data_IF_035777838185
#
_entry.id   IF_035777838185
#
_cell.length_a   1.000
_cell.length_b   1.000
_cell.length_c   1.000
_cell.angle_alpha   90.00
_cell.angle_beta   90.00
_cell.angle_gamma   90.00
#
_symmetry.space_group_name_H-M   'P 1'
#
loop_
_entity.id
_entity.type
_entity.pdbx_description
1 polymer ?
#
# COMPACT_ATOMS: atom_id res chain seq x y z
N UNK A 1 -7.05 -9.85 -9.22
CA UNK A 1 -6.77 -9.27 -10.18
C UNK A 1 -5.87 -8.15 -9.65
N UNK A 2 -6.60 -7.00 -8.54
CA UNK A 2 -5.50 -6.32 -8.09
C UNK A 2 -5.03 -6.73 -7.76
N UNK A 3 -4.51 -7.47 -6.74
CA UNK A 3 -2.75 -8.45 -6.14
C UNK A 3 -2.09 -8.74 -7.17
N UNK A 4 -2.98 -9.65 -8.49
CA UNK A 4 -1.92 -9.66 -9.31
C UNK A 4 -1.35 -8.79 -10.16
N UNK A 5 -1.88 -7.39 -10.61
CA UNK A 5 -1.26 -6.27 -11.10
C UNK A 5 -0.46 -5.87 -10.27
N UNK A 6 -0.49 -5.65 -8.48
CA UNK A 6 0.21 -5.34 -7.66
C UNK A 6 1.71 -6.15 -7.77
N UNK A 7 1.04 -7.45 -7.83
CA UNK A 7 2.73 -8.08 -7.91
C UNK A 7 3.54 -8.36 -9.46
N UNK A 8 3.09 -8.04 -10.21
CA UNK A 8 3.39 -7.66 -11.81
C UNK A 8 4.46 -6.42 -12.04
N UNK A 9 4.31 -5.50 -11.49
CA UNK A 9 4.63 -4.46 -11.49
C UNK A 9 4.10 -2.90 -11.44
N UNK A 10 3.21 -2.81 -11.41
CA UNK A 10 2.05 -2.03 -11.23
C UNK A 10 2.47 -1.06 -10.38
N UNK A 11 2.71 0.11 -11.03
CA UNK A 11 2.75 1.52 -9.89
C UNK A 11 1.83 1.94 -8.85
N UNK A 12 0.68 1.72 -9.78
CA UNK A 12 -0.74 2.06 -9.12
C UNK A 12 -1.67 1.31 -10.05
N UNK A 13 -2.91 1.33 -9.42
CA UNK A 13 -4.61 0.93 -9.98
C UNK A 13 -5.14 1.73 -9.93
N UNK A 14 -5.59 1.80 -11.14
CA UNK A 14 -7.19 2.83 -11.38
C UNK A 14 -8.41 1.60 -11.23
N UNK A 15 -9.00 2.17 -10.67
CA UNK A 15 -10.20 1.25 -10.14
C UNK A 15 -11.55 2.09 -9.83
N UNK A 16 -12.52 2.09 -11.16
CA UNK A 16 -13.23 3.05 -11.30
C UNK A 16 -14.81 2.04 -11.37
N UNK A 17 -15.75 3.05 -10.92
CA UNK A 17 -17.58 3.01 -11.29
C UNK A 17 -17.94 3.75 -11.36
N UNK A 18 -18.43 4.29 -12.33
CA UNK A 18 -19.15 5.50 -12.68
C UNK A 18 -20.83 5.33 -12.04
N UNK A 19 -21.03 4.40 -11.52
CA UNK A 19 -22.73 4.17 -11.60
C UNK A 19 -23.23 5.57 -10.83
N UNK A 20 -24.46 5.58 -11.47
CA UNK A 20 -25.32 6.62 -10.47
C UNK A 20 -26.52 5.92 -9.51
N UNK A 21 -26.48 4.76 -9.45
CA UNK A 21 -27.20 4.41 -8.44
C UNK A 21 -26.48 4.21 -7.12
N UNK A 22 -27.27 4.63 -6.19
CA UNK A 22 -26.51 4.68 -4.64
C UNK A 22 -25.66 3.05 -4.55
N UNK A 23 -26.68 1.95 -4.49
CA UNK A 23 -26.32 0.55 -3.82
C UNK A 23 -24.95 0.38 -4.44
N UNK A 24 -25.12 0.44 -6.31
CA UNK A 24 -23.40 0.18 -6.57
C UNK A 24 -22.18 0.65 -6.36
N UNK A 25 -22.53 1.87 -5.74
CA UNK A 25 -21.52 2.61 -4.96
C UNK A 25 -21.14 2.51 -4.27
N UNK A 26 -21.75 2.12 -3.10
CA UNK A 26 -21.92 1.59 -1.83
C UNK A 26 -21.06 0.36 -1.74
N UNK A 27 -21.21 -0.79 -2.65
CA UNK A 27 -20.68 -1.78 -3.28
C UNK A 27 -19.41 -2.23 -3.85
N UNK A 28 -19.33 -0.74 -4.49
CA UNK A 28 -17.87 -0.21 -4.86
C UNK A 28 -16.84 -0.07 -4.15
N UNK A 29 -17.32 0.90 -2.98
CA UNK A 29 -16.99 1.35 -1.57
C UNK A 29 -16.03 0.27 -0.83
N UNK A 30 -17.08 -0.67 -0.72
CA UNK A 30 -16.70 -1.71 0.05
C UNK A 30 -16.02 -2.66 -0.70
N UNK A 31 -15.95 -2.84 -1.91
CA UNK A 31 -14.58 -3.96 -2.52
C UNK A 31 -13.37 -2.85 -2.53
N UNK A 32 -13.52 -1.46 -2.72
CA UNK A 32 -12.19 -0.83 -2.31
C UNK A 32 -11.42 -1.17 -1.25
N UNK A 33 -12.42 -1.03 -0.08
CA UNK A 33 -11.61 -1.07 1.32
C UNK A 33 -10.97 -2.71 1.28
N UNK A 34 -11.57 -3.85 0.97
CA UNK A 34 -10.96 -4.98 0.62
C UNK A 34 -9.61 -5.31 -0.21
N UNK A 35 -9.91 -4.16 -0.97
CA UNK A 35 -8.74 -4.56 -2.18
C UNK A 35 -7.34 -3.84 -1.26
N UNK A 36 -7.39 -2.37 -0.70
CA UNK A 36 -6.96 -2.02 -0.24
C UNK A 36 -5.81 -2.73 0.78
N UNK A 37 -6.86 -4.03 1.83
CA UNK A 37 -6.31 -4.63 2.20
C UNK A 37 -4.79 -5.14 1.91
N UNK A 38 -5.40 -5.71 1.02
CA UNK A 38 -4.46 -6.75 -0.13
C UNK A 38 -3.40 -6.11 -0.98
N UNK A 39 -3.41 -5.11 -1.29
CA UNK A 39 -2.69 -4.54 -2.05
C UNK A 39 -1.20 -3.55 -1.19
N UNK A 40 -0.07 -3.32 -1.90
CA UNK A 40 0.39 -2.21 -0.90
C UNK A 40 0.86 -1.20 -2.56
N UNK A 41 0.78 -0.78 -3.24
CA UNK A 41 1.34 0.02 -4.09
C UNK A 41 -0.07 1.11 -4.28
N UNK A 42 -0.37 2.28 -4.12
CA UNK A 42 -1.14 3.09 -4.28
C UNK A 42 -2.38 2.50 -5.26
N UNK A 43 -3.57 3.31 -5.27
CA UNK A 43 -5.12 3.04 -5.97
C UNK A 43 -5.58 4.56 -6.34
N UNK A 44 -6.36 5.02 -7.56
CA UNK A 44 -6.92 6.02 -7.85
C UNK A 44 -8.18 5.38 -7.80
N UNK A 45 -9.13 6.44 -7.70
CA UNK A 45 -10.42 5.95 -7.41
C UNK A 45 -11.59 6.68 -8.33
N UNK A 46 -12.39 6.27 -9.41
CA UNK A 46 -12.78 6.91 -10.72
C UNK A 46 -14.57 6.51 -10.03
N UNK A 47 -15.04 7.56 -10.08
CA UNK A 47 -16.72 7.26 -9.66
C UNK A 47 -17.56 8.32 -9.68
N UNK A 48 -18.65 8.82 -10.06
CA UNK A 48 -19.60 9.53 -9.81
C UNK A 48 -19.63 10.37 -8.62
N UNK A 49 -19.61 11.36 -8.52
CA UNK A 49 -19.78 12.43 -7.13
C UNK A 49 -20.84 13.09 -7.49
N UNK A 50 -21.70 13.34 -6.82
CA UNK A 50 -23.23 13.87 -7.17
C UNK A 50 -23.00 15.54 -5.87
N UNK A 51 -22.20 14.92 -4.24
CA UNK A 51 -21.39 15.97 -4.00
C UNK A 51 -20.47 15.89 -3.19
N UNK A 52 -19.90 16.60 -2.35
CA UNK A 52 -18.19 17.00 -1.54
C UNK A 52 -18.31 15.29 -0.86
N UNK A 53 -19.41 15.02 -0.32
CA UNK A 53 -19.39 13.74 0.45
C UNK A 53 -19.13 12.39 -0.11
N UNK A 54 -19.52 12.37 -1.28
CA UNK A 54 -19.17 11.52 -2.30
C UNK A 54 -17.64 11.20 -2.47
N UNK A 55 -17.04 12.29 -2.62
CA UNK A 55 -15.25 12.12 -3.30
C UNK A 55 -14.75 11.73 -1.37
N UNK A 56 -15.44 12.12 -0.16
CA UNK A 56 -14.79 12.10 1.03
C UNK A 56 -14.62 10.66 1.40
N UNK A 57 -15.81 10.04 1.03
CA UNK A 57 -16.28 8.14 0.98
C UNK A 57 -15.32 7.43 0.13
N UNK A 58 -15.18 7.88 -1.28
CA UNK A 58 -13.89 7.25 -1.51
C UNK A 58 -12.73 7.09 -1.10
N UNK A 59 -12.34 8.37 -0.47
CA UNK A 59 -11.06 8.64 0.47
C UNK A 59 -11.03 7.55 1.55
N UNK A 60 -12.19 7.28 2.33
CA UNK A 60 -12.32 6.35 3.50
C UNK A 60 -12.17 5.37 3.00
N UNK A 61 -11.78 4.86 1.81
CA UNK A 61 -11.47 3.64 1.39
C UNK A 61 -9.95 3.09 1.32
N UNK A 62 -9.42 3.91 1.55
CA UNK A 62 -7.33 4.04 1.38
C UNK A 62 -7.33 5.09 -0.26
N UNK A 63 -8.35 5.37 -0.75
CA UNK A 63 -7.67 5.63 -2.01
C UNK A 63 -6.78 7.15 -2.00
N UNK A 64 -5.48 7.05 -3.08
CA UNK A 64 -4.56 8.04 -2.96
C UNK A 64 -5.14 9.20 -3.79
N UNK A 65 -5.64 8.78 -4.71
CA UNK A 65 -6.58 10.46 -5.50
C UNK A 65 -7.77 9.83 -6.05
N UNK A 66 -8.64 10.62 -6.33
CA UNK A 66 -10.09 10.63 -6.91
C UNK A 66 -10.26 11.31 -8.10
N UNK A 67 -10.79 10.38 -9.06
CA UNK A 67 -10.95 11.09 -10.51
C UNK A 67 -12.52 11.25 -10.66
N UNK A 68 -12.79 12.72 -10.63
CA UNK A 68 -14.18 12.75 -11.17
C UNK A 68 -14.52 12.93 -12.80
N UNK A 69 -15.66 12.01 -13.30
CA UNK A 69 -15.83 12.26 -15.02
C UNK A 69 -16.40 13.45 -15.08
N UNK A 70 -15.99 14.04 -15.63
CA UNK A 70 -16.73 15.69 -16.43
C UNK A 70 -17.82 15.54 -16.80
N UNK A 71 -18.06 14.83 -17.75
CA UNK A 71 -19.64 14.41 -18.62
C UNK A 71 -21.20 14.25 -17.79
N UNK A 72 -20.61 13.41 -16.61
CA UNK A 72 -21.28 13.01 -15.89
C UNK A 72 -21.26 13.45 -14.42
N UNK A 73 -20.26 14.80 -14.08
CA UNK A 73 -20.42 15.60 -13.04
C UNK A 73 -21.86 16.70 -13.04
N UNK A 74 -22.42 16.14 -11.85
CA UNK A 74 -23.78 17.33 -11.76
C UNK A 74 -23.21 18.87 -11.65
N UNK A 75 -22.21 19.38 -11.02
CA UNK A 75 -22.27 20.51 -10.13
C UNK A 75 -21.02 20.51 -10.44
N UNK A 76 -20.02 21.03 -10.63
CA UNK A 76 -18.44 21.68 -11.28
C UNK A 76 -17.61 22.01 -9.48
N UNK A 77 -19.13 22.68 -8.68
CA UNK A 77 -18.89 22.98 -7.39
C UNK A 77 -18.14 21.76 -6.25
N UNK A 78 -18.53 20.52 -6.43
CA UNK A 78 -17.63 19.77 -5.83
C UNK A 78 -16.67 19.24 -6.28
N UNK A 79 -16.58 19.38 -7.46
CA UNK A 79 -14.63 19.21 -7.91
C UNK A 79 -14.00 20.41 -7.20
N UNK A 80 -14.12 21.42 -7.04
CA UNK A 80 -13.51 22.85 -6.70
C UNK A 80 -13.59 22.88 -5.07
N UNK A 81 -14.77 22.32 -4.93
CA UNK A 81 -14.70 21.95 -2.99
C UNK A 81 -13.63 20.99 -2.89
N UNK A 82 -13.74 19.60 -3.56
CA UNK A 82 -13.02 18.86 -3.17
C UNK A 82 -11.61 18.84 -3.06
N UNK A 83 -10.58 19.90 -4.27
CA UNK A 83 -9.72 20.08 -4.55
C UNK A 83 -9.27 21.19 -3.70
N UNK A 84 -9.87 22.33 -2.67
CA UNK A 84 -9.42 22.95 -2.05
C UNK A 84 -9.09 22.30 -0.66
N UNK A 85 -10.33 20.84 -0.49
CA UNK A 85 -10.37 20.43 0.70
C UNK A 85 -9.08 19.47 0.76
N UNK A 86 -8.86 18.44 -0.05
CA UNK A 86 -8.33 17.61 -0.35
C UNK A 86 -6.69 17.82 -0.85
N UNK A 87 -7.00 18.90 -1.77
CA UNK A 87 -5.15 19.25 -2.85
C UNK A 87 -5.97 19.14 -4.14
N UNK A 88 -5.30 19.97 -4.65
CA UNK A 88 -5.01 19.87 -6.85
C UNK A 88 -4.73 18.62 -7.15
N UNK A 89 -4.09 18.01 -6.37
CA UNK A 89 -3.11 16.78 -7.06
C UNK A 89 -3.83 15.56 -6.53
N UNK A 90 -4.50 15.66 -5.25
CA UNK A 90 -5.83 14.36 -4.68
C UNK A 90 -6.95 14.49 -5.33
N UNK A 91 -7.20 15.53 -6.41
CA UNK A 91 -8.40 15.43 -7.18
C UNK A 91 -8.04 15.39 -8.92
N UNK A 92 -8.52 14.30 -9.98
CA UNK A 92 -8.32 14.26 -11.20
C UNK A 92 -9.60 13.90 -11.44
N UNK A 93 -9.53 14.85 -13.04
CA UNK A 93 -10.94 15.06 -13.62
C UNK A 93 -10.99 14.27 -14.99
N UNK A 94 -11.71 13.48 -15.33
CA UNK A 94 -11.87 12.38 -16.25
C UNK A 94 -12.21 13.46 -17.99
N UNK A 95 -11.53 13.32 -18.77
CA UNK A 95 -12.45 14.39 -20.13
C UNK A 95 -12.13 13.25 -21.24
N UNK A 96 -12.92 13.36 -22.13
CA UNK A 96 -13.21 13.01 -23.02
C UNK A 96 -11.84 13.32 -24.00
N UNK A 97 -11.17 12.94 -25.18
CA UNK A 97 -10.35 13.69 -26.00
C UNK A 97 -11.34 14.93 -26.98
N UNK A 98 -12.44 14.67 -27.12
CA UNK A 98 -13.23 15.10 -28.19
C UNK A 98 -13.55 16.64 -27.41
N UNK A 99 -13.29 17.21 -26.06
CA UNK A 99 -13.75 17.82 -25.09
C UNK A 99 -12.66 18.89 -25.61
N UNK A 100 -12.97 20.21 -25.70
CA UNK A 100 -11.38 20.99 -25.81
C UNK A 100 -11.35 21.36 -24.23
N UNK A 101 -10.58 20.24 -23.71
CA UNK A 101 -10.06 20.52 -22.57
C UNK A 101 -8.90 21.62 -22.35
N UNK A 102 -8.40 22.07 -23.47
CA UNK A 102 -7.07 23.54 -23.34
C UNK A 102 -7.72 24.51 -23.07
N UNK A 103 -9.09 24.46 -23.21
CA UNK A 103 -10.00 25.67 -22.84
C UNK A 103 -10.34 25.70 -21.72
N UNK A 104 -10.80 24.92 -20.85
CA UNK A 104 -11.41 24.80 -19.80
C UNK A 104 -10.31 24.76 -18.54
N UNK A 105 -10.75 26.22 -17.80
CA UNK A 105 -9.98 26.31 -16.65
C UNK A 105 -10.62 25.06 -14.93
N UNK A 106 -10.18 23.80 -15.04
CA UNK A 106 -10.19 22.97 -14.21
C UNK A 106 -9.70 23.39 -12.75
N UNK A 107 -10.12 23.13 -12.06
CA UNK A 107 -9.72 23.48 -10.59
C UNK A 107 -8.83 22.69 -10.09
N UNK A 108 -8.09 21.75 -10.72
CA UNK A 108 -7.56 20.38 -10.68
C UNK A 108 -6.04 20.80 -11.33
N UNK A 109 -4.64 19.77 -11.07
CA UNK A 109 -3.06 20.04 -11.70
C UNK A 109 -3.36 19.07 -12.49
N UNK A 110 -3.86 17.92 -12.68
CA UNK A 110 -3.85 16.86 -13.40
C UNK A 110 -5.12 16.77 -14.24
N UNK A 111 -5.21 15.81 -15.33
CA UNK A 111 -6.19 15.57 -16.03
C UNK A 111 -6.51 13.70 -16.56
N UNK A 112 -7.41 13.10 -16.63
CA UNK A 112 -7.29 11.92 -17.17
C UNK A 112 -7.94 11.91 -18.50
N UNK A 113 -7.20 11.84 -18.99
CA UNK A 113 -7.55 11.88 -21.03
C UNK A 113 -8.23 9.90 -21.18
N UNK A 114 -9.29 10.04 -21.42
CA UNK A 114 -9.96 8.55 -22.73
C UNK A 114 -9.42 8.62 -23.85
N UNK A 115 -9.70 7.63 -24.27
CA UNK A 115 -9.77 7.39 -25.80
C UNK A 115 -8.75 8.30 -26.86
N UNK A 116 -7.45 8.07 -26.85
CA UNK A 116 -6.62 9.12 -27.19
C UNK A 116 -6.57 8.73 -28.28
N UNK A 117 -6.12 10.07 -29.80
CA UNK A 117 -5.33 9.28 -30.75
C UNK A 117 -4.05 10.08 -30.97
N UNK A 118 -2.78 9.18 -30.25
CA UNK A 118 -1.29 9.98 -30.90
C UNK A 118 -1.75 10.69 -32.16
N UNK A 119 -0.63 11.79 -31.72
CA UNK A 119 -0.04 12.54 -32.79
C UNK A 119 0.12 14.07 -32.34
N UNK A 120 0.68 14.82 -33.16
CA UNK A 120 0.85 16.23 -33.17
C UNK A 120 -0.50 17.48 -32.44
N UNK A 121 -1.46 16.77 -32.86
CA UNK A 121 -2.28 18.14 -32.86
C UNK A 121 -2.51 17.98 -31.14
N UNK A 122 -3.13 16.52 -30.60
CA UNK A 122 -2.79 16.03 -29.18
C UNK A 122 -1.84 16.59 -28.25
N UNK A 123 -0.75 16.28 -28.90
CA UNK A 123 0.58 17.27 -28.08
C UNK A 123 0.39 18.50 -27.49
N UNK A 124 -0.49 18.80 -28.98
CA UNK A 124 -0.41 20.65 -28.78
C UNK A 124 -1.18 20.89 -27.87
N UNK A 125 -2.47 20.44 -27.18
CA UNK A 125 -3.46 20.66 -26.61
C UNK A 125 -3.28 20.02 -24.87
N UNK A 126 -2.46 18.93 -25.07
CA UNK A 126 -1.92 18.60 -24.00
C UNK A 126 -0.95 19.94 -23.37
N UNK A 127 -0.26 20.41 -23.49
CA UNK A 127 0.98 21.24 -23.54
C UNK A 127 0.25 22.70 -23.39
N UNK A 128 -0.93 22.71 -23.99
CA UNK A 128 -1.75 24.33 -24.04
C UNK A 128 -2.66 24.18 -23.09
N UNK A 129 -2.75 23.02 -22.62
CA UNK A 129 -3.51 22.90 -20.97
C UNK A 129 -3.10 23.64 -20.11
N UNK A 130 -1.62 23.23 -20.04
CA UNK A 130 -0.69 23.78 -18.69
C UNK A 130 -1.07 23.24 -17.20
N UNK A 131 -1.29 21.54 -17.76
CA UNK A 131 -1.67 20.29 -16.76
C UNK A 131 -1.19 19.17 -16.82
N UNK A 132 -1.08 18.36 -15.66
CA UNK A 132 -0.33 17.09 -16.22
C UNK A 132 -1.55 16.48 -16.46
N UNK A 133 -1.19 15.43 -16.80
CA UNK A 133 -2.72 13.91 -17.69
C UNK A 133 -1.90 12.67 -17.09
N UNK A 134 -2.96 12.18 -16.81
CA UNK A 134 -3.19 10.35 -17.29
C UNK A 134 -3.50 10.01 -18.14
N UNK A 135 -2.85 9.25 -19.13
CA UNK A 135 -3.85 8.59 -20.26
C UNK A 135 -4.71 6.95 -19.62
N UNK A 136 -6.19 7.25 -20.56
CA UNK A 136 -6.44 5.86 -20.12
C UNK A 136 -6.92 5.05 -21.56
N UNK A 137 -5.74 4.35 -21.57
CA UNK A 137 -5.87 4.00 -23.52
C UNK A 137 -6.03 2.31 -22.66
N UNK A 138 -6.92 1.40 -24.15
CA UNK A 138 -6.39 0.26 -24.69
C UNK A 138 -4.99 -0.44 -25.17
N UNK A 139 -4.63 0.71 -25.67
CA UNK A 139 -3.01 0.06 -25.92
C UNK A 139 -3.37 -0.15 -27.54
N UNK A 140 -4.68 -0.49 -28.60
CA UNK A 140 -4.48 -1.61 -29.23
C UNK A 140 -3.59 -0.78 -30.32
N UNK A 141 -3.09 -0.13 -30.29
CA UNK A 141 -2.01 0.61 -31.52
C UNK A 141 -0.65 0.45 -30.91
N UNK A 142 -0.32 -0.20 -29.54
CA UNK A 142 1.11 -0.22 -29.09
C UNK A 142 1.90 1.26 -29.21
N UNK A 143 1.48 2.14 -28.63
CA UNK A 143 1.51 4.11 -28.94
C UNK A 143 1.89 3.98 -27.03
N UNK A 144 2.37 3.46 -26.44
CA UNK A 144 2.74 3.42 -25.09
C UNK A 144 3.89 4.65 -24.62
N UNK A 145 5.01 3.99 -25.55
CA UNK A 145 6.53 4.78 -25.41
C UNK A 145 6.08 5.68 -26.20
N UNK A 146 5.21 6.41 -27.41
CA UNK A 146 4.46 7.51 -28.00
C UNK A 146 4.06 8.86 -26.72
N UNK A 147 3.26 8.08 -26.18
CA UNK A 147 2.38 8.16 -24.79
C UNK A 147 3.05 9.13 -23.93
N UNK A 148 4.23 8.16 -22.82
CA UNK A 148 4.98 8.32 -22.43
C UNK A 148 6.05 9.21 -22.71
N UNK A 149 6.41 9.69 -23.81
CA UNK A 149 7.28 10.61 -24.40
C UNK A 149 6.74 12.15 -24.16
N UNK A 150 5.18 11.99 -24.10
CA UNK A 150 4.85 13.26 -24.19
C UNK A 150 5.22 13.62 -22.33
N UNK A 151 5.79 15.12 -22.20
CA UNK A 151 6.35 15.48 -21.05
C UNK A 151 5.78 15.58 -19.86
N UNK A 152 4.07 16.15 -20.25
CA UNK A 152 2.75 16.20 -19.35
C UNK A 152 2.41 15.58 -19.09
N UNK A 153 2.62 13.75 -19.64
CA UNK A 153 2.28 12.54 -19.31
C UNK A 153 2.53 11.88 -18.43
N UNK A 154 2.12 11.86 -17.12
CA UNK A 154 2.76 10.73 -16.00
C UNK A 154 2.42 9.10 -15.77
N UNK A 155 1.74 8.90 -16.46
CA UNK A 155 1.42 7.45 -16.78
C UNK A 155 0.23 7.29 -17.66
N UNK A 156 -0.07 5.76 -17.87
CA UNK A 156 -0.96 5.33 -18.85
C UNK A 156 -1.62 4.23 -17.94
N UNK A 157 -2.97 4.62 -17.60
CA UNK A 157 -3.97 3.43 -17.49
C UNK A 157 -4.12 2.46 -18.49
N UNK A 158 -4.18 1.27 -18.35
CA UNK A 158 -4.56 0.27 -19.31
C UNK A 158 -4.82 -1.19 -19.05
N UNK A 159 -5.72 -1.88 -19.18
CA UNK A 159 -5.96 -3.51 -19.15
C UNK A 159 -5.07 -4.34 -20.10
N UNK A 160 -4.11 -3.55 -21.62
CA UNK A 160 -3.54 -4.66 -22.24
C UNK A 160 -2.53 -5.43 -22.00
N UNK A 161 -2.37 -5.24 -20.40
CA UNK A 161 -0.84 -5.49 -19.95
C UNK A 161 -2.01 -7.05 -18.46
N UNK A 162 -3.19 -6.66 -18.93
CA UNK A 162 -3.66 -8.15 -17.50
C UNK A 162 -2.83 -9.20 -18.26
N UNK A 163 -2.77 -9.40 -16.52
CA UNK A 163 -1.92 -10.84 -16.37
C UNK A 163 -0.26 -11.28 -17.45
N UNK A 164 0.44 -10.30 -17.75
CA UNK A 164 1.45 -9.99 -18.24
C UNK A 164 2.52 -8.96 -17.43
N UNK A 165 3.61 -9.72 -17.58
CA UNK A 165 4.41 -9.35 -17.00
C UNK A 165 4.86 -7.53 -17.28
N UNK A 166 4.62 -6.46 -15.90
CA UNK A 166 5.04 -5.52 -16.13
C UNK A 166 6.30 -4.95 -15.91
N UNK A 167 7.09 -5.73 -15.15
CA UNK A 167 8.65 -5.03 -14.88
C UNK A 167 9.23 -5.10 -16.49
N UNK A 168 8.70 -6.35 -17.14
CA UNK A 168 9.41 -6.29 -18.81
C UNK A 168 8.80 -4.76 -19.39
N UNK A 169 7.68 -4.60 -19.48
CA UNK A 169 7.12 -3.40 -20.17
C UNK A 169 8.18 -2.61 -19.06
N UNK A 170 8.28 -2.51 -18.06
CA UNK A 170 9.23 -0.97 -18.05
C UNK A 170 10.61 -1.26 -18.16
N UNK A 171 11.16 -1.73 -18.17
CA UNK A 171 12.49 -2.24 -19.22
C UNK A 171 12.76 -2.18 -20.65
N UNK A 172 11.36 -2.42 -20.84
CA UNK A 172 11.69 -1.87 -22.36
C UNK A 172 11.47 -0.52 -22.82
N UNK A 173 10.84 0.29 -21.69
CA UNK A 173 10.94 1.98 -22.14
C UNK A 173 11.87 2.44 -21.17
N UNK A 174 12.64 1.83 -20.47
CA UNK A 174 13.82 2.64 -19.96
C UNK A 174 14.86 2.13 -21.43
N UNK A 175 15.22 1.24 -21.55
CA UNK A 175 15.72 1.17 -23.07
C UNK A 175 15.49 2.33 -24.01
N UNK A 176 14.68 2.49 -24.09
CA UNK A 176 13.80 3.62 -25.31
C UNK A 176 14.20 4.97 -24.11
N UNK A 177 14.82 5.16 -23.00
CA UNK A 177 14.95 6.39 -22.33
C UNK A 177 14.57 7.00 -21.94
N UNK A 178 12.78 6.09 -21.63
CA UNK A 178 11.80 6.31 -20.88
C UNK A 178 12.18 6.03 -19.25
N UNK A 179 11.76 6.92 -17.91
CA UNK A 179 12.12 6.80 -16.51
C UNK A 179 11.35 6.31 -16.21
N UNK A 180 11.45 4.94 -15.62
CA UNK A 180 10.21 3.80 -14.87
C UNK A 180 10.81 3.66 -13.54
N UNK A 181 9.52 3.37 -12.79
CA UNK A 181 9.90 2.70 -11.23
C UNK A 181 10.11 1.17 -11.31
N UNK A 182 11.65 1.06 -11.52
CA UNK A 182 12.22 -0.57 -11.19
C UNK A 182 12.89 -0.65 -10.24
N UNK A 183 13.42 -2.05 -9.90
CA UNK A 183 14.70 -2.23 -8.80
C UNK A 183 15.53 -1.77 -9.73
N UNK A 184 16.18 -0.74 -9.70
CA UNK A 184 17.52 -0.27 -10.10
C UNK A 184 18.45 -0.94 -8.55
N UNK A 185 19.88 -1.05 -9.01
CA UNK A 185 20.56 -1.41 -8.00
C UNK A 185 21.19 -0.10 -8.15
N UNK A 186 22.23 0.98 -7.10
CA UNK A 186 22.65 1.89 -7.25
C UNK A 186 24.38 1.45 -6.66
N UNK A 187 24.11 -0.01 -6.24
CA UNK A 187 25.81 -0.35 -6.08
C UNK A 187 25.92 -1.41 -7.38
N UNK A 188 26.86 -2.06 -7.86
CA UNK A 188 26.80 -2.95 -9.01
C UNK A 188 27.53 -4.09 -8.29
N UNK A 189 26.66 -5.43 -8.57
CA UNK A 189 27.15 -6.21 -7.59
C UNK A 189 28.72 -6.75 -7.77
N UNK A 190 29.59 -6.27 -8.51
CA UNK A 190 31.01 -6.48 -8.73
C UNK A 190 31.08 -5.92 -6.93
N UNK A 191 30.74 -4.65 -6.72
CA UNK A 191 31.40 -4.24 -5.37
C UNK A 191 30.87 -5.09 -4.01
N UNK A 192 30.14 -6.24 -4.45
CA UNK A 192 29.64 -6.65 -3.10
C UNK A 192 30.71 -7.50 -2.61
N UNK A 193 31.12 -7.85 -1.31
CA UNK A 193 31.42 -9.40 -0.63
C UNK A 193 31.11 -10.45 -0.49
N UNK A 194 31.77 -11.14 -1.34
CA UNK A 194 31.01 -12.54 -1.54
C UNK A 194 31.80 -13.68 -1.02
N UNK A 195 31.29 -14.89 -0.39
CA UNK A 195 32.05 -16.08 0.17
C UNK A 195 33.21 -16.40 -1.24
N UNK A 196 34.11 -17.67 -0.90
CA UNK A 196 35.15 -18.48 -1.95
C UNK A 196 33.89 -18.85 -3.39
N UNK A 197 32.90 -19.26 -3.42
CA UNK A 197 31.55 -19.68 -4.25
C UNK A 197 30.71 -18.43 -4.79
N UNK A 198 31.35 -16.95 -4.41
CA UNK A 198 30.59 -15.88 -5.47
C UNK A 198 29.04 -15.48 -4.56
N UNK A 199 29.02 -16.43 -3.03
CA UNK A 199 27.71 -15.95 -2.74
C UNK A 199 27.49 -15.05 -1.32
N UNK A 200 26.49 -14.59 -1.19
CA UNK A 200 26.14 -13.07 -0.31
C UNK A 200 25.18 -13.83 0.50
N UNK A 201 25.38 -13.82 1.73
CA UNK A 201 23.84 -13.74 2.51
C UNK A 201 23.15 -13.03 2.51
N UNK A 202 21.41 -13.49 2.40
CA UNK A 202 20.48 -12.67 1.97
C UNK A 202 19.62 -12.87 3.43
N UNK A 203 19.46 -12.00 4.34
CA UNK A 203 17.95 -11.94 5.58
C UNK A 203 17.31 -11.09 4.70
N UNK A 204 15.86 -12.24 4.96
CA UNK A 204 14.29 -11.54 4.36
C UNK A 204 13.74 -11.36 5.58
N UNK A 205 12.96 -10.21 5.89
CA UNK A 205 12.04 -9.90 6.31
C UNK A 205 10.99 -9.41 5.60
N UNK A 206 9.73 -9.66 6.78
CA UNK A 206 8.39 -8.80 6.35
C UNK A 206 8.03 -7.37 6.31
N UNK A 207 8.09 -6.80 5.28
CA UNK A 207 8.12 -5.43 5.32
C UNK A 207 6.88 -4.52 5.99
N UNK A 208 5.81 -5.52 6.48
CA UNK A 208 5.20 -4.56 7.62
C UNK A 208 5.52 -4.69 8.99
N UNK A 209 5.74 -6.19 9.20
CA UNK A 209 5.80 -6.27 10.70
C UNK A 209 7.11 -6.39 10.98
N UNK A 210 8.44 -6.28 10.58
CA UNK A 210 10.08 -6.33 10.48
C UNK A 210 10.10 -7.91 10.96
N UNK A 211 9.12 -8.60 10.96
CA UNK A 211 9.78 -10.43 11.14
C UNK A 211 10.46 -10.84 10.50
N UNK A 212 11.98 -11.21 10.57
CA UNK A 212 12.80 -12.29 10.47
C UNK A 212 11.99 -13.40 9.69
N UNK A 213 11.92 -13.77 8.39
CA UNK A 213 11.60 -14.89 8.01
C UNK A 213 12.00 -15.79 7.35
N UNK A 214 13.55 -15.53 7.09
CA UNK A 214 14.55 -16.62 6.23
C UNK A 214 15.45 -16.08 6.58
N UNK A 215 16.88 -17.00 6.23
CA UNK A 215 17.65 -16.46 5.67
C UNK A 215 18.06 -17.26 4.55
N UNK A 216 18.98 -16.96 3.13
CA UNK A 216 19.31 -17.33 1.99
C UNK A 216 20.65 -16.76 1.17
N UNK A 217 20.61 -17.85 0.31
CA UNK A 217 22.14 -16.96 -0.26
C UNK A 217 21.58 -16.76 -2.15
N UNK A 218 22.55 -15.81 -2.42
CA UNK A 218 22.04 -14.99 -3.45
C UNK A 218 23.44 -14.78 -4.01
N UNK A 219 23.89 -15.33 -5.59
CA UNK A 219 24.72 -15.12 -6.46
C UNK A 219 24.63 -13.67 -7.12
N UNK A 220 25.08 -13.33 -7.89
CA UNK A 220 24.77 -12.41 -9.11
C UNK A 220 23.81 -12.46 -10.00
N UNK A 221 23.75 -13.69 -10.41
CA UNK A 221 22.25 -14.34 -11.36
C UNK A 221 20.93 -14.02 -10.98
N UNK A 222 20.97 -14.59 -9.50
CA UNK A 222 20.01 -14.63 -8.65
C UNK A 222 19.56 -13.47 -8.19
N UNK A 223 20.64 -11.97 -8.02
CA UNK A 223 20.13 -10.92 -7.39
C UNK A 223 19.62 -10.50 -8.52
N UNK A 224 20.36 -10.09 -10.20
CA UNK A 224 19.80 -10.06 -10.99
C UNK A 224 18.40 -10.59 -11.55
N UNK A 225 17.99 -11.21 -11.53
CA UNK A 225 17.13 -11.66 -11.65
C UNK A 225 15.59 -11.36 -10.66
N UNK A 226 15.99 -11.43 -9.33
CA UNK A 226 15.19 -10.72 -8.31
C UNK A 226 15.08 -9.19 -8.57
N UNK A 227 16.09 -8.24 -9.16
CA UNK A 227 15.67 -7.14 -9.17
C UNK A 227 15.10 -6.98 -10.53
N UNK A 228 14.86 -7.93 -11.87
CA UNK A 228 14.37 -8.53 -13.24
C UNK A 228 12.93 -8.46 -12.50
N UNK A 229 12.61 -9.59 -11.84
CA UNK A 229 11.14 -10.06 -11.94
C UNK A 229 10.21 -9.26 -10.83
N UNK A 230 10.96 -8.54 -9.53
CA UNK A 230 10.18 -8.38 -8.23
C UNK A 230 9.95 -9.40 -7.80
N UNK A 231 10.75 -10.64 -7.94
CA UNK A 231 10.33 -11.84 -7.21
C UNK A 231 11.57 -12.30 -6.37
N UNK A 232 11.47 -12.82 -5.16
CA UNK A 232 13.02 -13.35 -4.17
C UNK A 232 13.04 -14.55 -5.24
N UNK A 233 14.62 -14.56 -5.82
CA UNK A 233 15.43 -15.80 -6.22
C UNK A 233 16.54 -15.67 -5.73
N UNK A 234 16.81 -17.19 -5.14
CA UNK A 234 17.96 -17.29 -4.29
C UNK A 234 18.97 -18.14 -4.97
N UNK A 235 20.27 -18.08 -4.40
CA UNK A 235 20.97 -19.83 -5.17
C UNK A 235 20.78 -20.98 -4.05
N UNK A 236 20.08 -22.33 -4.51
CA UNK A 236 19.89 -23.40 -3.87
C UNK A 236 21.73 -23.57 -3.35
N UNK A 237 22.27 -23.54 -2.46
CA UNK A 237 23.60 -24.36 -2.15
C UNK A 237 23.80 -25.86 -2.57
N UNK A 238 22.43 -26.49 -2.15
CA UNK A 238 22.82 -27.70 -2.22
C UNK A 238 22.10 -28.15 -4.17
N UNK A 239 21.20 -27.72 -4.07
CA UNK A 239 20.91 -28.20 -5.79
C UNK A 239 21.91 -27.46 -6.68
N UNK A 240 22.57 -26.49 -6.75
CA UNK A 240 23.54 -25.87 -7.69
C UNK A 240 22.84 -24.68 -8.37
N UNK A 241 21.72 -24.09 -8.14
CA UNK A 241 20.92 -23.77 -9.30
C UNK A 241 19.94 -23.03 -8.40
N UNK A 242 19.44 -21.57 -9.39
CA UNK A 242 18.54 -20.83 -9.28
C UNK A 242 17.14 -21.00 -9.02
N UNK A 243 16.25 -20.38 -7.85
CA UNK A 243 15.29 -20.77 -6.93
C UNK A 243 14.60 -19.62 -6.73
N UNK A 244 13.64 -19.48 -7.91
CA UNK A 244 12.63 -18.13 -7.21
C UNK A 244 11.84 -18.72 -6.40
N UNK A 245 11.06 -18.28 -5.14
CA UNK A 245 10.88 -18.65 -3.89
C UNK A 245 8.91 -18.81 -3.82
N UNK A 246 8.77 -19.87 -3.85
CA UNK A 246 7.15 -19.92 -4.06
C UNK A 246 7.30 -20.50 -5.83
N UNK A 247 7.75 -21.20 -6.58
CA UNK A 247 7.41 -21.60 -7.75
C UNK A 247 6.99 -23.13 -7.62
N UNK A 248 7.32 -23.89 -6.52
CA UNK A 248 6.93 -25.26 -5.73
C UNK A 248 5.58 -25.22 -5.07
N UNK A 249 5.48 -24.23 -4.40
CA UNK A 249 4.52 -23.61 -3.11
C UNK A 249 3.17 -22.64 -3.11
N UNK A 250 3.42 -21.94 -4.30
CA UNK A 250 2.58 -20.78 -4.39
C UNK A 250 2.98 -19.62 -3.26
N UNK A 251 4.39 -19.68 -2.43
CA UNK A 251 4.28 -18.93 -1.39
C UNK A 251 5.01 -17.90 -1.54
N UNK A 252 5.20 -17.26 -2.69
CA UNK A 252 5.88 -16.09 -3.44
C UNK A 252 6.22 -15.10 -2.03
N UNK A 253 7.30 -14.47 -2.68
CA UNK A 253 8.02 -13.27 -1.82
C UNK A 253 8.34 -12.39 -2.99
N UNK A 254 7.51 -11.20 -2.84
CA UNK A 254 7.70 -9.96 -3.44
C UNK A 254 9.19 -8.56 -3.08
N UNK A 255 9.72 -8.54 -3.93
CA UNK A 255 10.55 -7.74 -3.23
C UNK A 255 10.18 -6.13 -2.74
N UNK A 256 10.54 -5.12 -1.98
CA UNK A 256 9.81 -3.99 -1.34
C UNK A 256 11.29 -3.19 -1.32
N UNK A 257 12.51 -4.01 -0.60
CA UNK A 257 13.35 -2.95 -0.49
C UNK A 257 14.47 -3.93 -0.38
N UNK A 258 15.73 -3.40 -1.07
CA UNK A 258 17.49 -4.33 -0.88
C UNK A 258 17.91 -3.38 -0.37
N UNK A 259 18.87 -3.81 1.09
CA UNK A 259 19.71 -3.11 1.51
C UNK A 259 21.17 -3.83 1.46
N UNK A 260 22.21 -3.35 1.50
CA UNK A 260 23.62 -3.99 1.75
C UNK A 260 24.19 -3.36 3.59
N UNK A 261 24.52 -4.10 3.94
CA UNK A 261 25.07 -3.88 5.05
C UNK A 261 26.19 -2.98 5.34
N UNK A 262 27.34 -2.50 6.12
CA UNK A 262 27.97 -1.46 5.92
C UNK A 262 29.29 -1.95 6.12
N UNK A 263 29.66 -3.45 5.39
CA UNK A 263 30.86 -3.95 4.78
C UNK A 263 30.31 -4.15 3.23
N UNK A 264 29.29 -4.50 2.77
CA UNK A 264 29.38 -5.23 2.00
C UNK A 264 28.65 -6.41 1.76
N UNK A 265 28.95 -7.21 2.75
CA UNK A 265 28.42 -8.60 2.71
C UNK A 265 27.52 -9.35 2.76
N UNK A 266 26.43 -8.17 3.49
CA UNK A 266 25.18 -9.42 3.66
C UNK A 266 23.70 -8.04 3.06
N UNK A 267 23.27 -9.04 2.29
CA UNK A 267 21.76 -8.31 1.66
C UNK A 267 20.24 -7.94 3.17
N UNK A 268 20.21 -7.18 2.75
CA UNK A 268 18.28 -7.51 3.86
C UNK A 268 17.49 -7.05 2.60
N UNK A 269 16.58 -7.71 2.64
CA UNK A 269 15.51 -8.14 2.02
C UNK A 269 14.17 -7.95 2.80
N UNK A 270 13.56 -6.51 2.27
CA UNK A 270 12.26 -6.60 2.73
C UNK A 270 11.09 -6.97 1.60
N UNK A 271 9.89 -7.46 1.77
CA UNK A 271 9.31 -8.36 1.22
C UNK A 271 7.86 -8.42 1.68
N UNK A 272 6.99 -8.80 0.79
CA UNK A 272 5.51 -8.74 0.76
C UNK A 272 5.53 -10.37 1.07
N UNK A 273 5.18 -10.81 2.21
CA UNK A 273 5.37 -12.57 1.89
C UNK A 273 3.79 -13.04 2.04
N UNK A 274 3.81 -13.91 0.71
CA UNK A 274 2.45 -14.69 0.46
C UNK A 274 2.00 -16.34 0.76
N UNK A 275 1.66 -16.38 1.94
CA UNK A 275 1.21 -17.21 2.83
C UNK A 275 2.64 -17.92 3.55
N UNK A 276 3.00 -19.04 3.81
CA UNK A 276 4.26 -19.67 4.64
C UNK A 276 5.63 -18.88 4.40
N UNK A 277 6.86 -18.17 4.86
CA UNK A 277 7.96 -18.90 4.36
C UNK A 277 8.35 -20.00 4.37
N UNK A 278 8.52 -20.31 5.48
CA UNK A 278 8.64 -22.10 5.55
C UNK A 278 7.90 -23.03 5.23
N UNK A 279 9.07 -24.05 4.27
CA UNK A 279 8.35 -25.13 3.93
C UNK A 279 7.08 -26.18 4.98
N UNK A 280 7.94 -25.79 6.41
CA UNK A 280 6.81 -26.50 7.50
C UNK A 280 5.52 -26.22 7.71
N UNK A 281 5.42 -25.13 6.55
CA UNK A 281 3.80 -24.16 7.24
C UNK A 281 3.82 -23.05 7.92
N UNK A 282 4.94 -23.17 8.68
CA UNK A 282 5.30 -21.64 9.35
C UNK A 282 5.67 -20.46 9.21
N UNK A 283 5.09 -19.26 9.13
CA UNK A 283 4.95 -18.07 8.95
C UNK A 283 6.81 -17.74 8.36
N UNK A 284 7.85 -18.15 9.51
CA UNK A 284 9.31 -17.89 9.61
C UNK A 284 9.58 -19.03 9.81
N UNK A 285 10.69 -18.98 9.61
CA UNK A 285 11.59 -20.32 9.78
C UNK A 285 12.36 -20.12 11.17
N UNK A 286 12.46 -19.03 12.01
CA UNK A 286 12.35 -18.63 12.91
C UNK A 286 11.46 -18.91 14.17
N UNK A 287 10.92 -20.40 14.13
CA UNK A 287 9.75 -20.50 15.06
C UNK A 287 10.31 -21.25 16.22
N UNK A 288 11.60 -21.27 16.27
CA UNK A 288 12.00 -22.99 17.35
C UNK A 288 12.83 -21.77 18.14
N UNK A 289 12.51 -21.83 19.59
CA UNK A 289 13.18 -20.90 20.99
C UNK A 289 14.45 -22.00 20.89
N UNK A 290 15.68 -21.32 21.29
CA UNK A 290 16.94 -21.80 21.26
C UNK A 290 17.59 -21.72 22.89
N UNK A 291 17.10 -20.19 23.11
CA UNK A 291 17.45 -20.30 24.53
C UNK A 291 16.81 -18.87 24.57
N UNK A 292 16.49 -18.54 26.05
CA UNK A 292 15.95 -17.28 26.50
C UNK A 292 15.77 -16.64 27.60
N UNK A 293 16.11 -15.51 27.84
CA UNK A 293 16.54 -14.78 29.26
C UNK A 293 15.32 -14.56 29.48
N UNK A 294 14.55 -14.37 30.65
CA UNK A 294 13.72 -12.83 31.06
C UNK A 294 13.76 -11.76 30.79
N UNK A 295 13.35 -11.42 30.21
CA UNK A 295 13.28 -9.68 30.07
C UNK A 295 12.28 -9.14 29.90
N UNK A 296 12.00 -8.02 30.39
CA UNK A 296 10.90 -7.16 30.26
C UNK A 296 10.44 -6.32 29.21
N UNK A 297 9.81 -6.77 27.85
CA UNK A 297 9.83 -6.21 26.46
C UNK A 297 9.22 -5.04 27.07
N UNK A 298 10.16 -3.62 25.99
CA UNK A 298 9.36 -2.77 26.26
C UNK A 298 9.56 -2.16 25.09
N UNK A 299 8.98 -2.62 23.64
CA UNK A 299 8.94 -2.33 22.34
C UNK A 299 7.67 -1.94 22.59
N UNK A 300 6.89 -0.54 21.88
CA UNK A 300 6.18 -0.21 21.97
C UNK A 300 5.02 -1.01 21.25
N UNK A 301 6.05 -1.20 19.85
CA UNK A 301 5.08 -2.21 19.09
C UNK A 301 4.30 -3.22 18.99
N UNK A 302 5.59 -3.89 20.05
CA UNK A 302 4.90 -5.15 20.55
C UNK A 302 3.88 -5.42 21.35
N UNK A 303 3.99 -4.46 23.05
CA UNK A 303 3.23 -3.99 23.67
C UNK A 303 2.11 -3.92 23.45
N UNK A 304 1.91 -2.76 22.05
CA UNK A 304 0.43 -2.43 21.70
C UNK A 304 0.04 -4.05 20.96
N UNK A 305 0.33 -4.43 20.08
CA UNK A 305 0.05 -5.63 19.55
C UNK A 305 -0.43 -6.75 20.39
N UNK A 306 0.42 -7.29 21.32
CA UNK A 306 0.49 -8.66 22.51
C UNK A 306 -0.69 -8.25 23.17
N UNK A 307 -0.75 -6.98 23.47
CA UNK A 307 -2.30 -6.78 24.38
C UNK A 307 -3.54 -6.12 23.27
N UNK A 308 -3.48 -6.14 22.03
CA UNK A 308 -4.61 -6.24 21.12
C UNK A 308 -4.84 -7.74 21.15
N UNK A 309 -4.24 -8.57 20.96
CA UNK A 309 -4.32 -9.78 20.65
C UNK A 309 -4.87 -10.42 22.09
N UNK A 310 -4.35 -10.10 23.12
CA UNK A 310 -4.94 -10.42 24.36
C UNK A 310 -6.25 -9.85 24.40
N UNK A 311 -7.12 -9.07 24.36
CA UNK A 311 -7.72 -8.50 24.05
C UNK A 311 -8.85 -9.11 23.17
N UNK A 312 -8.65 -10.10 21.90
CA UNK A 312 -8.93 -10.36 21.10
C UNK A 312 -9.20 -11.83 21.13
N UNK A 313 -8.16 -12.63 22.17
CA UNK A 313 -8.20 -13.57 22.71
C UNK A 313 -9.44 -13.58 24.32
N UNK A 314 -9.86 -13.00 24.70
CA UNK A 314 -10.99 -12.61 25.64
C UNK A 314 -12.18 -12.65 24.92
N UNK A 315 -12.20 -12.03 24.09
CA UNK A 315 -13.31 -11.76 23.48
C UNK A 315 -13.81 -13.09 23.10
N UNK A 316 -12.98 -13.98 22.20
CA UNK A 316 -13.08 -15.46 21.35
C UNK A 316 -12.86 -16.55 22.65
N UNK A 317 -12.29 -16.00 23.63
CA UNK A 317 -12.26 -17.34 24.80
C UNK A 317 -12.47 -16.45 26.12
N UNK A 318 -13.54 -16.39 26.88
CA UNK A 318 -13.83 -15.56 28.20
C UNK A 318 -13.38 -16.36 29.09
N UNK A 319 -12.35 -15.46 30.32
CA UNK A 319 -12.12 -16.16 31.68
C UNK A 319 -12.85 -14.81 32.42
N UNK A 320 -13.68 -16.21 33.34
CA UNK A 320 -13.93 -15.51 34.30
C UNK A 320 -13.23 -14.53 35.70
N UNK A 321 -13.47 -13.32 35.61
CA UNK A 321 -13.18 -12.35 36.62
C UNK A 321 -12.34 -11.60 35.61
N UNK A 322 -11.99 -11.42 34.32
CA UNK A 322 -11.46 -10.83 33.34
C UNK A 322 -11.92 -9.28 33.52
N UNK A 323 -11.37 -8.10 33.62
CA UNK A 323 -11.99 -7.14 33.35
C UNK A 323 -11.79 -6.60 32.09
N UNK A 324 -11.23 -7.39 31.02
CA UNK A 324 -11.34 -7.45 29.68
C UNK A 324 -13.20 -7.96 29.03
N UNK A 325 -13.36 -9.31 30.01
CA UNK A 325 -14.39 -9.43 29.29
C UNK A 325 -15.62 -9.01 30.30
N UNK A 326 -15.49 -8.09 31.86
CA UNK A 326 -16.48 -7.12 32.41
C UNK A 326 -16.88 -6.46 31.04
N UNK A 327 -16.33 -5.75 30.44
CA UNK A 327 -15.98 -4.37 29.21
C UNK A 327 -17.02 -4.94 28.20
N UNK A 328 -16.55 -6.50 27.85
CA UNK A 328 -17.76 -7.02 26.53
C UNK A 328 -18.71 -7.37 26.90
N UNK A 329 -19.16 -7.76 28.34
CA UNK A 329 -20.48 -8.15 28.78
C UNK A 329 -21.21 -7.05 28.95
N UNK A 330 -20.83 -5.84 29.51
CA UNK A 330 -20.87 -4.65 29.45
C UNK A 330 -22.05 -4.05 28.33
N UNK A 331 -20.96 -4.46 27.34
CA UNK A 331 -21.45 -4.04 25.98
C UNK A 331 -20.71 -2.81 25.43
N UNK A 332 -21.41 -1.84 23.86
CA UNK A 332 -20.82 -0.70 23.57
C UNK A 332 -21.10 0.11 24.51
N UNK A 333 -22.12 0.61 25.41
CA UNK A 333 -21.63 2.00 25.64
C UNK A 333 -21.08 1.80 27.05
N UNK A 334 -20.75 0.85 27.79
CA UNK A 334 -20.11 0.67 28.80
C UNK A 334 -18.58 1.21 28.44
N UNK A 335 -17.94 0.85 26.77
CA UNK A 335 -17.04 0.56 26.78
C UNK A 335 -16.90 2.62 26.16
N UNK A 336 -18.04 2.75 25.41
CA UNK A 336 -17.98 4.37 25.56
C UNK A 336 -17.64 4.93 26.56
N UNK A 337 -18.44 4.65 27.56
CA UNK A 337 -17.80 5.57 28.57
C UNK A 337 -17.00 5.41 29.82
N UNK A 338 -15.90 4.52 29.31
CA UNK A 338 -14.42 4.36 29.66
C UNK A 338 -13.93 5.02 28.56
N UNK A 339 -13.81 5.02 27.45
CA UNK A 339 -13.27 5.87 26.65
C UNK A 339 -13.13 7.39 26.83
N UNK A 340 -14.65 7.98 26.67
CA UNK A 340 -15.05 9.01 27.25
C UNK A 340 -13.90 9.70 29.00
N UNK A 341 -14.30 8.61 29.70
CA UNK A 341 -13.77 9.10 30.98
C UNK A 341 -12.60 9.42 30.85
N UNK A 342 -11.17 8.45 30.56
CA UNK A 342 -9.79 8.64 30.09
C UNK A 342 -9.95 9.32 29.33
N UNK A 343 -10.16 9.82 28.06
CA UNK A 343 -9.91 10.98 27.21
C UNK A 343 -10.30 12.60 28.65
N UNK A 344 -11.07 12.43 29.06
CA UNK A 344 -11.41 13.63 30.11
C UNK A 344 -10.21 13.61 31.12
N UNK A 345 -10.16 12.78 31.43
CA UNK A 345 -8.95 12.48 32.50
C UNK A 345 -7.33 13.04 31.91
N UNK A 346 -7.09 12.52 30.82
CA UNK A 346 -6.22 13.15 30.08
C UNK A 346 -5.95 14.36 29.81
N UNK A 347 -7.02 15.23 29.62
CA UNK A 347 -7.07 16.43 29.68
C UNK A 347 -6.80 17.24 30.87
N UNK A 348 -7.22 16.83 31.70
CA UNK A 348 -7.15 17.43 32.96
C UNK A 348 -5.49 17.15 33.46
N UNK A 349 -5.25 15.53 33.62
CA UNK A 349 -3.43 15.34 33.92
C UNK A 349 -2.75 15.93 33.43
N UNK A 350 -2.98 16.35 31.99
CA UNK A 350 -2.34 16.92 30.91
C UNK A 350 -2.01 19.15 31.29
N UNK A 351 -2.58 19.24 32.38
CA UNK A 351 -2.67 20.43 33.13
C UNK A 351 -1.75 20.42 33.99
N UNK A 352 -1.34 18.87 35.20
CA UNK A 352 -0.63 18.95 36.45
C UNK A 352 0.88 19.46 35.94
N UNK A 353 1.35 19.86 36.63
CA UNK A 353 2.73 19.96 36.26
C UNK A 353 3.83 18.69 36.55
N UNK A 354 3.01 17.75 37.34
CA UNK A 354 3.65 16.38 36.93
C UNK A 354 2.85 15.29 36.27
N UNK A 355 4.22 14.59 35.25
CA UNK A 355 3.39 14.35 33.81
C UNK A 355 3.53 12.54 34.49
N UNK A 356 3.56 11.90 35.34
CA UNK A 356 3.27 10.58 35.90
C UNK A 356 1.70 10.24 36.01
N UNK A 357 0.60 10.84 36.32
CA UNK A 357 -0.45 10.64 36.48
C UNK A 357 -1.44 10.50 34.78
N UNK A 358 -0.55 11.76 33.57
CA UNK A 358 -0.78 12.00 32.23
C UNK A 358 -0.25 10.55 31.83
N UNK A 359 0.94 9.86 32.17
CA UNK A 359 1.05 8.73 31.20
C UNK A 359 0.29 7.32 31.89
N UNK A 360 -0.46 7.70 33.21
CA UNK A 360 -1.12 6.60 33.50
C UNK A 360 -2.87 6.12 32.46
N UNK A 361 -3.53 7.55 32.63
CA UNK A 361 -4.27 8.36 31.51
C UNK A 361 -4.33 7.90 30.30
N UNK A 362 -3.09 8.47 29.61
CA UNK A 362 -2.95 7.91 28.30
C UNK A 362 -3.05 6.02 28.11
N UNK A 363 -2.60 5.19 29.15
CA UNK A 363 -2.10 4.00 29.35
C UNK A 363 -3.44 2.86 29.31
N UNK A 364 -4.39 4.11 30.05
CA UNK A 364 -5.98 3.31 30.03
C UNK A 364 -6.38 3.63 29.11
N UNK A 365 -6.23 5.17 28.36
CA UNK A 365 -7.12 5.49 27.05
C UNK A 365 -6.60 4.61 26.00
N UNK A 366 -5.31 4.20 25.42
CA UNK A 366 -4.79 3.55 24.98
C UNK A 366 -5.62 1.93 24.65
N UNK A 367 -5.83 1.06 26.69
CA UNK A 367 -6.15 -0.15 26.41
C UNK A 367 -7.71 0.20 26.03
N UNK A 368 -8.40 1.43 26.77
CA UNK A 368 -10.14 0.74 26.75
C UNK A 368 -9.96 1.36 24.77
N UNK A 369 -8.96 1.95 24.30
CA UNK A 369 -9.06 2.01 22.93
C UNK A 369 -9.22 1.06 21.99
N UNK A 370 -8.43 0.50 22.09
CA UNK A 370 -8.13 -1.49 21.82
C UNK A 370 -9.47 -2.16 22.00
N UNK A 371 -10.06 -2.11 23.33
CA UNK A 371 -11.39 -2.93 23.34
C UNK A 371 -12.39 -2.31 22.81
N UNK A 372 -12.07 -0.84 22.24
CA UNK A 372 -13.25 -0.69 21.39
C UNK A 372 -13.03 -0.75 19.57
N UNK A 373 -11.81 -0.61 19.53
CA UNK A 373 -11.63 -1.34 18.28
C UNK A 373 -12.20 -3.29 18.08
N UNK A 374 -11.66 -3.67 18.69
CA UNK A 374 -12.04 -4.92 18.89
C UNK A 374 -13.47 -5.36 18.94
N UNK A 375 -14.29 -4.76 20.00
CA UNK A 375 -16.11 -4.76 19.86
C UNK A 375 -15.93 -3.82 18.23
N UNK A 376 -15.77 -2.90 18.05
CA UNK A 376 -16.06 -2.80 16.27
C UNK A 376 -15.38 -3.28 15.24
N UNK A 377 -14.65 -4.53 15.18
CA UNK A 377 -13.92 -5.18 14.13
C UNK A 377 -12.78 -4.78 13.75
N UNK A 378 -11.81 -3.21 14.08
CA UNK A 378 -10.84 -2.65 13.81
C UNK A 378 -9.34 -3.35 14.70
N UNK A 379 -8.85 -3.45 13.45
CA UNK A 379 -7.12 -4.02 14.12
C UNK A 379 -6.39 -2.81 13.58
N UNK A 380 -4.96 -2.91 14.87
CA UNK A 380 -3.73 -1.55 14.55
C UNK A 380 -3.97 -1.47 12.33
N UNK A 381 -3.53 -2.78 12.34
CA UNK A 381 -3.32 -2.57 11.13
C UNK A 381 -4.30 -1.59 10.16
N UNK A 382 -5.86 -1.12 10.36
CA UNK A 382 -6.52 -0.81 10.20
C UNK A 382 -6.33 1.21 10.41
N UNK A 383 -6.10 1.03 12.00
CA UNK A 383 -5.88 2.39 12.26
C UNK A 383 -4.30 3.14 11.84
N UNK A 384 -3.51 2.52 11.67
CA UNK A 384 -2.02 3.19 11.06
C UNK A 384 -2.10 2.74 9.50
N UNK A 385 -2.94 2.04 8.82
CA UNK A 385 -3.19 2.40 7.35
C UNK A 385 -3.86 3.98 7.13
N UNK A 386 -4.58 4.05 8.13
CA UNK A 386 -5.43 5.45 8.26
C UNK A 386 -4.87 6.20 8.26
N UNK A 387 -3.67 6.54 9.56
CA UNK A 387 -2.76 7.89 9.82
C UNK A 387 -2.02 7.04 8.93
N UNK A 388 -0.80 6.51 8.12
CA UNK A 388 -0.08 6.86 6.69
C UNK A 388 -0.91 7.54 5.58
N UNK A 389 -2.22 7.42 5.25
CA UNK A 389 -3.12 8.07 4.36
C UNK A 389 -3.16 9.85 4.86
N UNK A 390 -2.95 10.01 6.08
CA UNK A 390 -2.81 11.39 5.92
C UNK A 390 -2.44 12.28 5.97
N UNK A 391 -0.75 11.09 6.18
CA UNK A 391 0.82 11.97 5.82
C UNK A 391 0.63 12.63 4.26
#
# INVERSE_FOLDING_TARGET
>A
MAEDYCFAGADELFLYNYSKITEEREEFLATLKEIDKKIDIPFIVGMYAARFEDVKKAFYTGADRVVVKYEICPDEGVIKEAAARFGEDKILVEVDEGLPFEKIAFPVSTLLLKHVNTGEPLNRRIKASGKNFLIRDSLLRNDLEDLLKIEEVQGVATNYFERRDLFKVKRNMEEAGIEMNTFKSAIPFSEFKTDDKGLVPCIVQDYRTGQVLMLAYMNEESYQATCETGKMTYFSRSRQKLWCKGDTSGHYQYVKELSLDCDNDTILAKVHQVGAACHTGSYSCFFKELAKKDYIDTNPLTILQEDFETIENRKKNPKEGSYTNYLFTQGIDKILKKCGEEASEIIIAAKNPNAEELKYEIADFLYHMMVLMAECGLTWEDITRELANRR
#
